data_IF_740126337548
#
_entry.id   IF_740126337548
#
_cell.length_a   1.000
_cell.length_b   1.000
_cell.length_c   1.000
_cell.angle_alpha   90.00
_cell.angle_beta   90.00
_cell.angle_gamma   90.00
#
_symmetry.space_group_name_H-M   'P 1'
#
loop_
_entity.id
_entity.type
_entity.pdbx_description
1 polymer ?
#
# COMPACT_ATOMS: atom_id res chain seq x y z
N UNK A 1 -35.08 -28.34 -10.52
CA UNK A 1 -34.60 -27.16 -10.78
C UNK A 1 -36.15 -26.57 -11.37
N UNK A 2 -36.68 -25.82 -10.74
CA UNK A 2 -38.22 -25.49 -11.50
C UNK A 2 -38.21 -23.49 -11.78
N UNK A 3 -38.38 -23.14 -12.54
CA UNK A 3 -38.13 -21.93 -12.89
C UNK A 3 -39.22 -21.01 -11.68
N UNK A 4 -40.12 -21.80 -10.99
CA UNK A 4 -40.85 -20.69 -10.08
C UNK A 4 -39.92 -20.03 -9.09
N UNK A 5 -38.67 -20.91 -8.49
CA UNK A 5 -37.56 -20.14 -7.75
C UNK A 5 -36.97 -18.66 -8.01
N UNK A 6 -36.46 -18.16 -9.34
CA UNK A 6 -36.43 -17.32 -9.67
C UNK A 6 -37.31 -15.68 -9.78
N UNK A 7 -38.54 -16.24 -9.23
CA UNK A 7 -39.51 -15.13 -9.31
C UNK A 7 -39.97 -14.44 -7.93
N UNK A 8 -38.91 -14.91 -7.37
CA UNK A 8 -39.50 -14.58 -5.55
C UNK A 8 -38.31 -13.53 -4.69
N UNK A 9 -37.78 -13.52 -6.07
CA UNK A 9 -36.18 -12.37 -5.16
C UNK A 9 -36.14 -11.41 -5.95
N UNK A 10 -37.02 -10.61 -6.32
CA UNK A 10 -37.41 -9.26 -6.96
C UNK A 10 -38.28 -8.12 -6.32
N UNK A 11 -38.37 -8.41 -4.88
CA UNK A 11 -39.62 -7.78 -4.35
C UNK A 11 -39.70 -7.08 -2.89
N UNK A 12 -38.27 -7.30 -2.73
CA UNK A 12 -37.66 -6.95 -1.06
C UNK A 12 -36.74 -6.35 -1.18
N UNK A 13 -36.30 -5.14 -1.87
CA UNK A 13 -35.08 -4.06 -1.25
C UNK A 13 -35.41 -3.15 -2.17
N UNK A 14 -36.93 -2.23 -1.66
CA UNK A 14 -37.14 -0.99 -2.09
C UNK A 14 -37.30 -0.22 -0.87
N UNK A 15 -36.70 -0.20 0.69
CA UNK A 15 -36.69 0.10 1.74
C UNK A 15 -35.97 1.11 2.09
N UNK A 16 -35.86 2.62 2.60
CA UNK A 16 -35.20 3.35 3.18
C UNK A 16 -34.21 4.00 2.84
N UNK A 17 -34.28 5.28 1.76
CA UNK A 17 -33.93 6.43 2.58
C UNK A 17 -34.01 6.28 4.00
N UNK A 18 -32.17 6.54 4.09
CA UNK A 18 -32.32 6.93 5.85
C UNK A 18 -30.77 8.02 5.64
N UNK A 19 -31.17 9.06 5.33
CA UNK A 19 -29.58 10.37 5.99
C UNK A 19 -30.02 10.29 6.89
N UNK A 20 -28.92 10.31 8.24
CA UNK A 20 -28.27 10.95 9.28
C UNK A 20 -27.73 12.58 8.47
N UNK A 21 -28.20 13.55 9.14
CA UNK A 21 -27.89 14.92 8.75
C UNK A 21 -27.46 15.48 9.71
N UNK A 22 -25.81 15.22 9.81
CA UNK A 22 -24.92 15.09 10.84
C UNK A 22 -24.87 17.12 10.99
N UNK A 23 -25.44 17.48 11.75
CA UNK A 23 -25.53 18.89 12.10
C UNK A 23 -24.91 19.39 13.25
N UNK A 24 -23.81 18.92 13.60
CA UNK A 24 -23.27 19.56 15.30
C UNK A 24 -22.14 19.91 14.50
N UNK A 25 -22.44 21.40 14.80
CA UNK A 25 -21.24 22.83 14.93
C UNK A 25 -21.87 23.53 16.02
N UNK A 26 -21.74 23.55 17.25
CA UNK A 26 -22.18 24.09 18.33
C UNK A 26 -21.34 24.51 18.98
N UNK A 27 -20.81 25.90 18.70
CA UNK A 27 -20.33 26.62 19.85
C UNK A 27 -19.15 26.15 20.90
N UNK A 28 -17.74 26.85 20.18
CA UNK A 28 -16.17 26.51 21.64
C UNK A 28 -16.29 28.09 21.43
N UNK A 29 -17.10 28.48 22.33
CA UNK A 29 -16.01 29.52 23.18
C UNK A 29 -15.35 29.92 23.78
N UNK A 30 -14.35 30.80 24.68
CA UNK A 30 -13.49 31.00 25.37
C UNK A 30 -12.35 29.71 25.87
N UNK A 31 -11.37 29.75 25.15
CA UNK A 31 -10.30 30.39 25.74
C UNK A 31 -10.44 30.80 27.33
N UNK A 32 -9.62 29.70 28.04
CA UNK A 32 -8.84 29.89 29.30
C UNK A 32 -7.68 29.14 29.36
N UNK A 33 -6.66 30.27 29.02
CA UNK A 33 -5.44 30.21 30.02
C UNK A 33 -4.70 29.43 30.69
N UNK A 34 -4.19 28.51 30.33
CA UNK A 34 -3.36 27.53 31.07
C UNK A 34 -2.00 27.36 30.44
N UNK A 35 -1.26 28.68 30.48
CA UNK A 35 0.37 28.83 30.44
C UNK A 35 1.37 27.48 31.69
N UNK A 36 1.24 26.28 30.51
CA UNK A 36 2.83 25.62 31.12
C UNK A 36 3.66 26.45 31.54
N UNK A 37 3.88 26.81 32.72
CA UNK A 37 5.29 27.28 33.32
C UNK A 37 6.44 25.98 32.68
N UNK A 38 7.33 26.46 31.62
CA UNK A 38 8.41 25.74 31.05
C UNK A 38 9.41 26.06 32.11
N UNK A 39 10.04 25.05 32.86
CA UNK A 39 11.35 25.32 34.08
C UNK A 39 12.48 25.74 33.43
N UNK A 40 12.47 27.07 33.79
CA UNK A 40 13.75 27.81 33.30
C UNK A 40 14.90 27.10 33.43
N UNK A 41 15.53 26.44 32.45
CA UNK A 41 17.36 25.84 32.95
C UNK A 41 16.98 24.50 32.59
N UNK A 42 17.23 24.13 30.95
CA UNK A 42 17.96 23.36 30.11
C UNK A 42 18.36 24.49 29.17
N UNK A 43 19.38 24.74 29.03
CA UNK A 43 20.89 24.49 28.41
C UNK A 43 20.89 24.34 26.79
N UNK A 44 21.46 25.52 26.43
CA UNK A 44 22.08 25.91 25.59
C UNK A 44 22.37 24.57 24.62
N UNK A 45 22.28 23.62 23.68
CA UNK A 45 22.63 23.02 22.35
C UNK A 45 21.49 22.95 21.82
N UNK A 46 21.00 24.05 21.32
CA UNK A 46 20.47 23.62 20.08
C UNK A 46 20.62 24.09 18.40
N UNK A 47 21.87 24.72 18.55
CA UNK A 47 22.93 25.54 17.27
C UNK A 47 23.22 24.54 16.09
N UNK A 48 22.42 23.12 16.15
CA UNK A 48 23.09 21.87 15.24
C UNK A 48 21.70 21.46 14.43
N UNK A 49 20.09 21.99 14.71
CA UNK A 49 19.01 21.25 13.94
C UNK A 49 18.55 22.35 13.39
N UNK A 50 18.71 23.60 12.65
CA UNK A 50 18.29 24.27 12.53
C UNK A 50 18.98 24.06 10.96
N UNK A 51 18.73 22.97 10.17
CA UNK A 51 18.88 22.78 8.62
C UNK A 51 17.69 21.54 8.12
N UNK A 52 16.41 21.50 8.87
CA UNK A 52 15.13 20.97 8.39
C UNK A 52 13.88 21.34 8.45
N UNK A 53 13.92 22.42 7.58
CA UNK A 53 12.08 22.65 7.07
C UNK A 53 12.67 23.70 6.02
N UNK A 54 12.99 23.38 4.65
CA UNK A 54 12.46 23.34 3.51
C UNK A 54 11.18 23.08 2.92
N UNK A 55 10.39 22.76 3.57
CA UNK A 55 9.20 22.49 3.87
C UNK A 55 8.36 23.70 3.43
N UNK A 56 8.62 24.07 2.00
CA UNK A 56 8.30 25.42 1.34
C UNK A 56 6.90 25.07 1.01
N UNK A 57 6.14 25.50 2.01
CA UNK A 57 4.84 25.64 1.49
C UNK A 57 3.71 25.68 -0.08
N UNK A 58 4.12 24.20 -0.28
CA UNK A 58 3.15 24.29 -1.30
C UNK A 58 1.78 24.94 -1.72
N UNK A 59 1.08 24.91 -0.78
CA UNK A 59 -0.02 26.01 -0.53
C UNK A 59 0.42 27.29 -1.24
N UNK A 60 1.22 28.03 -0.46
CA UNK A 60 1.47 29.36 -0.69
C UNK A 60 1.75 29.55 -2.53
N UNK A 61 2.97 28.66 -2.69
CA UNK A 61 3.33 28.64 -4.57
C UNK A 61 1.93 28.35 -5.22
N UNK A 62 1.10 26.96 -4.50
CA UNK A 62 -0.15 26.95 -5.75
C UNK A 62 -1.08 28.39 -5.57
N UNK A 63 -0.98 29.16 -4.75
CA UNK A 63 -2.21 30.22 -4.28
C UNK A 63 -1.77 31.60 -5.09
N UNK A 64 -0.48 31.15 -5.50
CA UNK A 64 0.46 32.78 -5.89
C UNK A 64 0.00 32.33 -7.67
N UNK A 65 0.35 30.84 -8.05
CA UNK A 65 0.10 30.73 -9.15
C UNK A 65 -1.36 30.41 -10.07
N UNK A 66 -2.20 30.93 -9.10
CA UNK A 66 -3.36 31.02 -8.98
C UNK A 66 -3.71 32.45 -9.47
N UNK A 67 -2.80 33.15 -8.68
CA UNK A 67 -3.85 34.50 -8.33
C UNK A 67 -2.74 35.60 -9.75
N UNK A 68 -1.90 35.01 -10.25
CA UNK A 68 -1.28 35.25 -11.36
C UNK A 68 -2.57 35.39 -12.53
N UNK A 69 -3.21 35.47 -12.61
CA UNK A 69 -4.79 35.43 -13.91
C UNK A 69 -3.87 34.92 -15.39
N UNK A 70 -3.49 33.31 -15.16
CA UNK A 70 -3.54 32.82 -16.37
C UNK A 70 -4.84 32.19 -16.73
N UNK A 71 -4.63 31.57 -17.90
CA UNK A 71 -5.97 31.89 -19.25
C UNK A 71 -6.33 30.41 -18.68
N UNK A 72 -7.89 30.40 -18.75
CA UNK A 72 -8.89 29.13 -17.92
C UNK A 72 -8.57 27.60 -18.51
N UNK A 73 -8.15 28.24 -19.58
CA UNK A 73 -7.46 26.88 -20.82
C UNK A 73 -6.28 26.24 -20.14
N UNK A 74 -5.06 27.65 -19.99
CA UNK A 74 -3.72 26.50 -19.57
C UNK A 74 -3.60 26.55 -18.34
N UNK A 75 -4.62 26.83 -17.30
CA UNK A 75 -5.08 26.27 -15.97
C UNK A 75 -4.80 24.57 -16.46
N UNK A 76 -6.19 24.50 -16.98
CA UNK A 76 -6.84 23.40 -17.23
C UNK A 76 -5.87 22.06 -18.59
N UNK A 77 -5.00 22.49 -18.79
CA UNK A 77 -4.22 21.81 -19.60
C UNK A 77 -2.74 21.57 -18.44
N UNK A 78 -2.62 22.21 -17.62
CA UNK A 78 -1.23 21.99 -16.68
C UNK A 78 -2.04 20.71 -15.49
N UNK A 79 -3.34 20.92 -15.56
CA UNK A 79 -3.67 20.50 -14.22
C UNK A 79 -3.79 18.83 -15.29
N UNK A 80 -4.35 18.82 -16.42
CA UNK A 80 -4.55 17.49 -16.95
C UNK A 80 -2.76 16.71 -17.35
N UNK A 81 -2.02 17.94 -17.65
CA UNK A 81 -0.15 17.47 -17.38
C UNK A 81 0.18 16.62 -16.69
N UNK A 82 -0.21 17.51 -15.04
CA UNK A 82 0.37 17.24 -13.57
C UNK A 82 -0.50 15.83 -13.37
N UNK A 83 -1.51 15.42 -13.73
CA UNK A 83 -2.23 14.13 -13.25
C UNK A 83 -1.80 13.21 -14.27
N UNK A 84 -1.42 13.30 -15.41
CA UNK A 84 -0.66 12.38 -16.54
C UNK A 84 0.31 12.24 -15.57
N UNK A 85 1.98 13.07 -15.61
CA UNK A 85 2.50 13.03 -14.86
C UNK A 85 2.92 11.88 -13.29
N UNK A 86 1.10 12.73 -12.45
CA UNK A 86 1.18 11.52 -11.24
C UNK A 86 1.16 10.03 -11.66
N UNK A 87 0.24 9.91 -12.57
CA UNK A 87 -0.27 8.39 -12.97
C UNK A 87 0.85 8.13 -13.58
N UNK A 88 1.82 8.35 -14.43
CA UNK A 88 3.30 7.44 -14.77
C UNK A 88 3.94 7.38 -13.36
N UNK A 89 4.31 8.13 -12.31
CA UNK A 89 4.87 8.02 -11.42
C UNK A 89 4.43 6.86 -10.32
N UNK A 90 3.10 7.18 -10.74
CA UNK A 90 2.99 5.52 -9.83
C UNK A 90 3.06 4.55 -10.29
N UNK A 91 2.76 4.41 -11.56
CA UNK A 91 3.19 3.07 -11.94
C UNK A 91 4.26 2.89 -12.01
N UNK A 92 5.39 3.84 -12.15
CA UNK A 92 6.93 3.67 -11.93
C UNK A 92 7.30 2.72 -10.69
N UNK A 93 7.32 3.92 -9.80
CA UNK A 93 6.90 2.73 -8.36
C UNK A 93 6.33 1.57 -8.26
N UNK A 94 5.09 1.47 -9.07
CA UNK A 94 4.63 0.12 -8.56
C UNK A 94 5.39 -0.79 -9.06
N UNK A 95 5.59 -0.66 -10.75
CA UNK A 95 6.72 -1.82 -10.89
C UNK A 95 8.25 -1.55 -10.56
N UNK A 96 8.54 -0.63 -9.93
CA UNK A 96 9.89 -0.76 -9.19
C UNK A 96 9.63 -1.97 -7.59
N UNK A 97 8.42 -1.57 -6.88
CA UNK A 97 7.96 -2.83 -6.06
C UNK A 97 7.61 -3.61 -6.31
N UNK A 98 7.01 -3.72 -7.65
CA UNK A 98 6.59 -5.41 -8.47
C UNK A 98 8.21 -6.00 -8.37
N UNK A 99 9.25 -5.42 -9.16
CA UNK A 99 10.47 -5.95 -9.32
C UNK A 99 11.33 -6.60 -8.14
N UNK A 100 11.32 -5.71 -7.07
CA UNK A 100 11.80 -5.79 -5.64
C UNK A 100 11.11 -6.81 -4.64
N UNK A 101 9.88 -6.98 -5.43
CA UNK A 101 8.85 -8.55 -4.43
C UNK A 101 9.34 -9.27 -5.12
N UNK A 102 9.34 -9.84 -6.16
CA UNK A 102 9.98 -10.55 -7.13
C UNK A 102 11.44 -10.89 -6.81
N UNK A 103 12.23 -10.41 -6.63
CA UNK A 103 13.84 -10.40 -6.14
C UNK A 103 13.41 -11.29 -4.64
N UNK A 104 13.31 -10.50 -3.66
CA UNK A 104 12.89 -10.42 -2.38
C UNK A 104 12.33 -12.28 -2.19
N UNK A 105 10.97 -12.52 -3.35
CA UNK A 105 10.95 -13.74 -3.27
C UNK A 105 11.47 -14.73 -3.47
N UNK A 106 11.98 -14.75 -4.87
CA UNK A 106 12.95 -15.20 -5.38
C UNK A 106 14.14 -15.60 -4.67
N UNK A 107 14.67 -15.04 -3.84
CA UNK A 107 15.80 -14.89 -2.53
C UNK A 107 15.63 -15.86 -1.60
N UNK A 108 14.24 -15.55 -0.99
CA UNK A 108 13.80 -16.28 0.00
C UNK A 108 13.49 -17.97 -0.35
N UNK A 109 12.64 -18.34 -1.41
CA UNK A 109 12.99 -19.50 -2.06
C UNK A 109 13.81 -20.19 -2.01
N UNK A 110 15.35 -19.45 -2.97
CA UNK A 110 16.36 -19.92 -3.18
C UNK A 110 17.11 -20.15 -1.39
N UNK A 111 16.81 -19.27 -0.84
CA UNK A 111 17.59 -19.90 0.83
C UNK A 111 16.73 -21.20 1.44
N UNK A 112 15.26 -21.17 1.24
CA UNK A 112 14.79 -22.56 1.54
C UNK A 112 14.82 -23.79 0.75
N UNK A 113 15.27 -23.57 -0.50
CA UNK A 113 15.96 -24.67 -1.13
C UNK A 113 17.43 -24.92 -1.18
N UNK A 114 18.96 -24.00 -0.70
CA UNK A 114 19.74 -24.58 -0.23
C UNK A 114 19.68 -25.27 1.34
N UNK A 115 18.81 -24.24 1.99
CA UNK A 115 18.15 -24.78 3.36
C UNK A 115 17.90 -26.69 3.94
N UNK A 116 17.47 -26.86 2.58
CA UNK A 116 16.11 -28.29 2.45
C UNK A 116 17.82 -28.90 1.75
N UNK A 117 18.49 -28.79 0.78
CA UNK A 117 19.53 -29.60 0.05
C UNK A 117 20.42 -29.80 1.32
N UNK A 118 21.12 -28.64 2.17
CA UNK A 118 21.59 -28.89 3.02
C UNK A 118 21.46 -29.87 4.24
N UNK A 119 20.33 -29.74 4.59
CA UNK A 119 19.74 -30.59 5.51
C UNK A 119 19.70 -31.93 5.15
N UNK A 120 19.51 -32.39 3.46
CA UNK A 120 19.91 -33.47 3.30
C UNK A 120 20.91 -34.08 2.96
N UNK A 121 22.24 -33.36 2.91
CA UNK A 121 23.98 -33.34 2.97
C UNK A 121 24.10 -33.72 4.63
N UNK A 122 23.73 -33.75 5.53
CA UNK A 122 24.58 -33.33 6.23
C UNK A 122 23.64 -34.66 7.55
N UNK A 123 24.99 -35.49 8.23
CA UNK A 123 24.48 -36.11 8.60
C UNK A 123 23.59 -36.32 9.65
N UNK A 124 23.04 -37.31 10.47
CA UNK A 124 21.55 -37.37 11.23
C UNK A 124 22.21 -36.67 12.82
N UNK A 125 22.96 -36.15 13.33
CA UNK A 125 23.30 -35.61 14.32
C UNK A 125 23.31 -34.42 14.59
N UNK A 126 22.62 -33.48 12.87
CA UNK A 126 23.02 -32.32 13.31
C UNK A 126 21.54 -31.48 12.47
N UNK A 127 20.62 -32.87 13.08
CA UNK A 127 19.04 -32.89 12.03
C UNK A 127 18.44 -31.42 13.55
N UNK A 128 18.64 -29.76 12.75
CA UNK A 128 18.32 -28.94 13.51
C UNK A 128 16.78 -28.37 12.86
N UNK A 129 15.94 -28.50 12.16
CA UNK A 129 14.21 -28.89 11.74
C UNK A 129 13.91 -29.84 11.87
N UNK A 130 12.79 -29.59 12.74
CA UNK A 130 11.77 -31.34 12.57
C UNK A 130 11.56 -31.97 11.51
N UNK A 131 11.16 -33.06 11.13
CA UNK A 131 10.55 -33.36 10.23
C UNK A 131 9.44 -32.83 10.15
N UNK A 132 8.43 -32.46 10.76
CA UNK A 132 7.24 -31.89 10.38
C UNK A 132 7.05 -30.54 9.33
N UNK A 133 8.59 -30.03 9.86
CA UNK A 133 8.82 -28.79 9.00
C UNK A 133 8.92 -29.09 7.39
N UNK A 134 10.01 -29.97 7.62
CA UNK A 134 10.80 -30.35 6.65
C UNK A 134 9.70 -30.93 5.33
N UNK A 135 8.81 -31.00 5.92
CA UNK A 135 7.56 -31.86 4.48
C UNK A 135 6.89 -30.76 4.50
N UNK A 136 6.60 -30.23 5.67
CA UNK A 136 6.07 -28.60 4.31
C UNK A 136 6.79 -27.86 3.33
N UNK A 137 8.28 -27.79 3.89
CA UNK A 137 9.21 -26.96 2.84
C UNK A 137 8.81 -27.84 1.66
N UNK A 138 8.91 -29.39 1.19
CA UNK A 138 8.66 -30.23 0.19
C UNK A 138 7.68 -29.51 -0.39
N UNK A 139 6.71 -29.80 0.30
CA UNK A 139 5.10 -29.50 -0.13
C UNK A 139 5.09 -28.64 -0.97
N UNK A 140 5.41 -27.49 -0.16
CA UNK A 140 5.34 -25.78 -0.76
C UNK A 140 6.45 -25.53 -1.86
N UNK A 141 7.57 -26.50 -1.60
CA UNK A 141 8.65 -25.82 -3.15
C UNK A 141 8.28 -26.88 -4.87
N UNK A 142 7.39 -28.47 -4.57
CA UNK A 142 6.94 -29.26 -4.91
C UNK A 142 5.63 -28.58 -5.19
N UNK A 143 4.72 -28.15 -4.97
CA UNK A 143 3.56 -27.27 -5.17
C UNK A 143 3.58 -26.08 -6.07
N UNK A 144 4.89 -25.39 -5.79
CA UNK A 144 5.00 -23.87 -6.30
C UNK A 144 5.89 -24.40 -7.54
N UNK A 145 6.80 -25.54 -7.90
CA UNK A 145 7.47 -25.92 -9.16
C UNK A 145 5.96 -25.95 -9.92
N UNK A 146 4.70 -26.81 -9.85
CA UNK A 146 3.81 -27.60 -10.34
C UNK A 146 2.81 -26.01 -10.99
N UNK A 147 2.29 -25.32 -9.60
CA UNK A 147 1.79 -24.29 -10.08
C UNK A 147 2.41 -23.32 -10.88
N UNK A 148 3.70 -23.03 -10.59
CA UNK A 148 4.68 -22.24 -12.10
C UNK A 148 4.38 -22.18 -13.50
N UNK A 149 4.45 -24.33 -13.46
CA UNK A 149 4.59 -24.71 -14.92
C UNK A 149 3.11 -24.66 -15.41
N UNK A 150 2.17 -24.68 -14.15
CA UNK A 150 0.73 -24.64 -14.69
C UNK A 150 0.03 -23.57 -15.29
N UNK A 151 0.29 -22.42 -14.62
CA UNK A 151 0.01 -21.13 -14.90
C UNK A 151 0.89 -20.67 -16.35
N UNK A 152 1.76 -21.18 -16.17
CA UNK A 152 2.31 -21.23 -17.87
C UNK A 152 1.25 -21.81 -19.05
N UNK A 153 1.15 -23.12 -18.99
CA UNK A 153 -0.12 -23.95 -19.62
C UNK A 153 -1.37 -22.95 -19.43
N UNK A 154 -2.07 -22.62 -18.42
CA UNK A 154 -3.35 -22.18 -18.34
C UNK A 154 -3.05 -20.96 -19.50
N UNK A 155 -1.82 -19.80 -19.33
CA UNK A 155 -1.88 -18.68 -19.70
C UNK A 155 -1.76 -19.06 -21.47
N UNK A 156 -1.31 -20.43 -21.81
CA UNK A 156 -1.40 -20.47 -23.01
C UNK A 156 -2.71 -21.06 -23.90
N UNK A 157 -3.38 -21.63 -23.22
CA UNK A 157 -5.36 -21.62 -23.46
C UNK A 157 -5.64 -20.48 -23.32
N UNK A 158 -5.86 -19.63 -21.99
CA UNK A 158 -6.87 -18.30 -22.10
C UNK A 158 -6.19 -17.37 -23.30
N UNK A 159 -5.53 -17.20 -23.68
CA UNK A 159 -4.87 -16.21 -24.64
C UNK A 159 -5.04 -16.37 -26.17
N UNK A 160 -6.08 -17.44 -26.58
CA UNK A 160 -6.46 -18.39 -27.92
C UNK A 160 -7.63 -18.01 -28.27
#
# INVERSE_FOLDING_TARGET
MTNSDLLKTSEEMEEEDALPSSSQNAGSDAREDDYLKIPEGVVEKEEALSATSQDMDSGAREAEQISQALDEKEIKKRAAANEHNRNEKFRDNFELYAIMALWVTGVVILLLLITWALHILLPEEFHWLSSSQLEKVEHLSIGGIIASLGVGHIKKRLGH
#
